data_IF_297459162660
#
_entry.id   IF_297459162660
#
_cell.length_a   1.000
_cell.length_b   1.000
_cell.length_c   1.000
_cell.angle_alpha   90.00
_cell.angle_beta   90.00
_cell.angle_gamma   90.00
#
_symmetry.space_group_name_H-M   'P 1'
#
loop_
_entity.id
_entity.type
_entity.pdbx_description
1 polymer ?
#
# COMPACT_ATOMS: atom_id res chain seq x y z
N UNK A 1 4.38 5.91 -12.86
CA UNK A 1 3.72 5.84 -11.05
C UNK A 1 2.52 4.79 -11.60
N UNK A 2 3.07 3.80 -11.03
CA UNK A 2 1.75 2.37 -10.83
C UNK A 2 1.12 2.40 -9.37
N UNK A 3 0.05 2.36 -9.75
CA UNK A 3 -1.45 1.91 -8.73
C UNK A 3 -1.79 0.74 -8.58
N UNK A 4 -2.70 0.40 -7.70
CA UNK A 4 -3.50 -1.04 -7.70
C UNK A 4 -4.61 -1.44 -8.93
N UNK A 5 -4.64 -0.59 -9.74
CA UNK A 5 -5.77 -0.20 -10.62
C UNK A 5 -4.25 -1.11 -11.95
N UNK A 6 -3.04 -0.70 -11.85
CA UNK A 6 -2.40 -1.78 -12.75
C UNK A 6 -1.73 -2.76 -12.19
N UNK A 7 -1.70 -2.64 -10.99
CA UNK A 7 -1.03 -3.78 -10.23
C UNK A 7 -1.81 -4.40 -9.19
N UNK A 8 -2.72 -4.76 -9.45
CA UNK A 8 -3.56 -5.68 -8.80
C UNK A 8 -2.79 -7.42 -7.98
N UNK A 9 -1.85 -7.48 -8.42
CA UNK A 9 -1.35 -8.90 -8.40
C UNK A 9 -0.69 -8.63 -7.03
N UNK A 10 -0.15 -7.28 -6.72
CA UNK A 10 0.24 -6.60 -5.33
C UNK A 10 -0.44 -6.54 -4.25
N UNK A 11 -1.76 -5.94 -4.40
CA UNK A 11 -3.13 -6.50 -3.35
C UNK A 11 -3.35 -7.78 -3.18
N UNK A 12 -3.13 -9.09 -4.20
CA UNK A 12 -3.55 -10.00 -3.93
C UNK A 12 -2.32 -10.46 -3.15
N UNK A 13 -0.72 -10.24 -3.44
CA UNK A 13 0.23 -10.56 -2.77
C UNK A 13 0.57 -10.47 -0.99
N UNK A 14 0.43 -9.43 -1.15
CA UNK A 14 0.27 -8.92 0.43
C UNK A 14 -0.78 -9.14 1.56
N UNK A 15 -2.23 -9.78 0.50
CA UNK A 15 -3.12 -10.01 1.55
C UNK A 15 -3.09 -11.66 1.45
N UNK A 16 -1.87 -12.46 1.12
CA UNK A 16 -1.19 -13.86 1.13
C UNK A 16 -0.16 -13.84 1.96
N UNK A 17 -0.09 -12.91 2.39
CA UNK A 17 1.39 -12.60 3.58
C UNK A 17 0.96 -13.17 4.70
N UNK A 18 1.82 -13.75 5.44
CA UNK A 18 1.28 -14.18 6.57
C UNK A 18 1.98 -12.80 7.65
N UNK A 19 1.32 -13.04 8.95
CA UNK A 19 1.37 -11.77 9.69
C UNK A 19 2.71 -11.20 9.84
N UNK A 20 3.38 -12.76 9.82
CA UNK A 20 5.23 -12.25 10.47
C UNK A 20 5.71 -11.05 8.88
N UNK A 21 5.37 -11.70 7.96
CA UNK A 21 5.90 -11.13 6.73
C UNK A 21 5.07 -9.84 6.88
N UNK A 22 3.93 -9.71 6.75
CA UNK A 22 3.48 -8.40 6.59
C UNK A 22 4.02 -7.71 7.85
N UNK A 23 3.78 -7.65 9.24
CA UNK A 23 4.89 -7.00 10.19
C UNK A 23 6.00 -6.66 9.34
N UNK A 24 6.66 -7.74 8.77
CA UNK A 24 8.09 -7.01 8.35
C UNK A 24 7.86 -5.93 7.24
N UNK A 25 6.86 -6.34 6.87
CA UNK A 25 6.61 -5.38 5.44
C UNK A 25 6.97 -4.16 6.01
N UNK A 26 5.59 -4.05 6.90
CA UNK A 26 4.78 -2.63 7.30
C UNK A 26 5.74 -2.12 8.17
N UNK A 27 6.91 -3.06 8.58
CA UNK A 27 8.17 -1.66 9.20
C UNK A 27 9.16 -0.95 8.54
N UNK A 28 9.17 -0.99 6.86
CA UNK A 28 9.86 -0.44 5.85
C UNK A 28 9.12 0.69 5.52
N UNK A 29 7.61 1.03 6.02
CA UNK A 29 6.65 1.97 5.58
C UNK A 29 6.47 3.22 6.79
N UNK A 30 6.44 4.49 6.45
CA UNK A 30 6.20 5.55 7.38
C UNK A 30 4.72 5.15 7.81
N UNK A 31 4.39 6.14 9.08
CA UNK A 31 2.68 6.30 9.39
C UNK A 31 2.02 6.28 8.60
N UNK A 32 2.56 7.23 7.59
CA UNK A 32 1.13 7.25 6.40
C UNK A 32 0.65 6.32 5.56
N UNK A 33 2.07 5.79 5.14
CA UNK A 33 2.45 4.68 4.44
C UNK A 33 1.33 3.48 4.93
N UNK A 34 1.67 3.40 6.07
CA UNK A 34 1.05 2.40 6.71
C UNK A 34 -0.40 2.54 7.28
N UNK A 35 -0.73 3.46 6.85
CA UNK A 35 -2.28 4.14 6.34
C UNK A 35 -3.38 3.87 5.71
N UNK A 36 -1.71 4.01 4.75
CA UNK A 36 -2.63 3.40 3.07
C UNK A 36 -2.71 2.31 2.75
N UNK A 37 -1.79 1.49 3.50
CA UNK A 37 -1.36 0.12 3.21
C UNK A 37 -2.77 -0.47 4.18
N UNK A 38 -2.97 -0.36 4.88
CA UNK A 38 -4.62 -1.28 5.57
C UNK A 38 -6.20 -0.68 4.71
N UNK A 39 -6.00 0.68 4.50
CA UNK A 39 -6.70 0.70 3.67
C UNK A 39 -7.28 0.79 2.57
N UNK A 40 -6.30 0.81 1.16
CA UNK A 40 -5.61 0.05 0.10
C UNK A 40 -5.90 -1.09 -0.22
N UNK A 41 -5.00 -1.89 0.46
CA UNK A 41 -4.27 -3.03 0.44
C UNK A 41 -4.93 -4.25 1.29
N UNK A 42 -5.03 -4.07 2.46
CA UNK A 42 -5.71 -4.97 3.00
C UNK A 42 -7.01 -4.97 3.92
N UNK A 43 -7.48 -3.63 3.45
CA UNK A 43 -9.06 -3.52 3.86
C UNK A 43 -10.12 -3.99 3.11
N UNK A 44 -10.98 -4.34 3.72
CA UNK A 44 -11.96 -5.12 3.39
C UNK A 44 -13.44 -4.16 3.91
N UNK A 45 -13.84 -3.49 2.43
CA UNK A 45 -14.16 -3.70 1.68
C UNK A 45 -13.04 -2.20 1.49
N UNK A 46 -11.90 -2.05 0.07
CA UNK A 46 -10.89 -1.69 -0.04
C UNK A 46 -11.71 0.53 0.11
N UNK A 47 -10.96 0.85 0.82
CA UNK A 47 -11.65 2.29 0.80
C UNK A 47 -10.88 2.88 -0.34
N UNK A 48 -12.01 4.11 -0.64
CA UNK A 48 -10.98 4.90 -2.29
C UNK A 48 -10.31 6.14 -1.70
N UNK A 49 -9.32 6.80 -2.74
CA UNK A 49 -8.62 7.50 -2.61
C UNK A 49 -8.97 8.71 -1.53
N UNK A 50 -9.99 9.24 -2.14
CA UNK A 50 -10.57 10.22 -1.52
C UNK A 50 -11.23 9.95 0.04
N UNK A 51 -11.42 8.61 0.29
CA UNK A 51 -11.66 8.27 1.52
C UNK A 51 -10.85 8.70 2.58
N UNK A 52 -9.77 8.26 1.77
CA UNK A 52 -8.49 8.12 3.02
C UNK A 52 -7.88 9.18 2.57
N UNK A 53 -7.62 10.49 1.91
CA UNK A 53 -7.50 11.87 1.77
C UNK A 53 -8.00 12.36 2.81
N UNK A 54 -9.50 12.22 2.44
CA UNK A 54 -10.23 13.12 3.89
C UNK A 54 -9.64 12.52 5.53
N UNK A 55 -9.55 11.50 5.78
CA UNK A 55 -9.30 10.82 7.16
C UNK A 55 -7.97 11.16 7.26
N UNK A 56 -7.06 11.53 6.53
CA UNK A 56 -5.87 12.15 7.07
C UNK A 56 -5.04 12.99 6.22
N UNK A 57 -5.81 14.06 6.23
CA UNK A 57 -5.96 15.37 5.52
C UNK A 57 -5.46 15.48 4.47
N UNK A 58 -5.21 14.57 3.70
CA UNK A 58 -4.48 14.48 2.15
C UNK A 58 -5.79 14.67 0.99
N UNK A 59 -5.03 15.30 -0.11
CA UNK A 59 -5.21 15.10 -1.52
C UNK A 59 -5.64 13.70 -1.85
N UNK A 60 -6.60 13.84 -2.34
CA UNK A 60 -6.79 12.16 -3.18
C UNK A 60 -5.23 11.89 -3.91
N UNK A 61 -4.78 12.91 -4.57
CA UNK A 61 -3.81 12.80 -5.75
C UNK A 61 -2.27 12.48 -4.19
N UNK A 62 -2.17 12.60 -3.72
CA UNK A 62 -1.39 12.29 -2.44
C UNK A 62 -1.47 11.20 -1.94
N UNK A 63 -2.63 10.76 -1.74
CA UNK A 63 -2.67 9.74 -1.85
C UNK A 63 -2.49 8.51 -2.61
N UNK A 64 -2.89 8.65 -3.78
CA UNK A 64 -2.30 7.97 -4.70
C UNK A 64 -0.95 7.83 -4.89
N UNK A 65 -0.07 9.24 -4.94
CA UNK A 65 1.30 8.77 -4.97
C UNK A 65 1.55 7.65 -3.79
N UNK A 66 1.13 7.86 -2.43
CA UNK A 66 1.77 7.30 -1.46
C UNK A 66 1.40 6.13 -2.13
N UNK A 67 0.33 5.29 -2.05
CA UNK A 67 -0.06 3.98 -2.79
C UNK A 67 1.07 3.54 -3.78
N UNK A 68 1.33 4.19 -4.60
CA UNK A 68 2.74 4.05 -5.67
C UNK A 68 3.71 3.83 -5.03
N UNK A 69 4.31 4.55 -4.29
CA UNK A 69 5.47 3.79 -3.12
C UNK A 69 5.76 3.26 -2.49
N UNK A 70 4.41 2.25 -1.74
CA UNK A 70 4.57 1.54 -1.25
C UNK A 70 4.54 0.34 -2.16
N UNK A 71 3.47 0.05 -3.51
CA UNK A 71 4.08 -0.71 -4.74
C UNK A 71 5.89 -0.99 -4.96
N UNK A 72 6.09 0.33 -5.17
CA UNK A 72 7.84 0.31 -5.72
C UNK A 72 8.21 -0.57 -3.86
N UNK A 73 8.12 -0.03 -3.00
CA UNK A 73 8.83 -0.85 -1.64
C UNK A 73 8.38 -2.30 -1.84
N UNK A 74 7.01 -2.71 -2.13
CA UNK A 74 7.15 -3.88 -2.21
C UNK A 74 7.84 -4.90 -3.12
N UNK A 75 7.71 -4.00 -4.72
CA UNK A 75 8.43 -5.09 -5.13
C UNK A 75 10.19 -4.89 -4.50
N UNK A 76 10.52 -3.85 -4.46
CA UNK A 76 12.04 -3.93 -3.88
C UNK A 76 12.23 -5.03 -2.76
N UNK A 77 11.23 -4.98 -2.38
CA UNK A 77 11.07 -6.18 -0.95
C UNK A 77 11.36 -7.80 -1.23
N UNK A 78 10.07 -7.67 -2.03
CA UNK A 78 10.17 -9.09 -2.92
C UNK A 78 11.41 -9.70 -3.95
N UNK A 79 12.16 -8.55 -4.52
CA UNK A 79 12.91 -8.99 -5.13
C UNK A 79 14.44 -8.00 -4.94
N UNK A 80 15.09 -8.08 -4.12
CA UNK A 80 16.27 -7.30 -3.46
C UNK A 80 17.28 -7.21 -4.61
N UNK A 81 17.21 -8.36 -5.14
CA UNK A 81 18.40 -8.70 -5.92
C UNK A 81 18.41 -7.94 -7.51
N UNK A 82 17.02 -6.86 -7.77
CA UNK A 82 17.39 -5.98 -8.86
C UNK A 82 17.68 -4.97 -9.09
#
# INVERSE_FOLDING_TARGET
MQTLNERPDVREALQALEAEECQAFARLLSPRESVVLHGRFLGRPQRRWESLGRAMGLSRERVRQIEAEIIKKFDAWKSPNQ
#
